data_IF_965303175498
#
_entry.id   IF_965303175498
#
_cell.length_a   1.000
_cell.length_b   1.000
_cell.length_c   1.000
_cell.angle_alpha   90.00
_cell.angle_beta   90.00
_cell.angle_gamma   90.00
#
_symmetry.space_group_name_H-M   'P 1'
#
loop_
_entity.id
_entity.type
_entity.pdbx_description
1 polymer ?
#
# COMPACT_ATOMS: atom_id res chain seq x y z
N UNK A 1 -17.62 14.84 -19.69
CA UNK A 1 -16.07 14.98 -18.74
C UNK A 1 -14.64 15.12 -19.94
N UNK A 2 -14.47 16.03 -19.46
CA UNK A 2 -12.88 16.40 -20.52
C UNK A 2 -11.93 15.36 -20.76
N UNK A 3 -11.82 15.06 -19.27
CA UNK A 3 -10.47 14.14 -18.74
C UNK A 3 -10.58 12.44 -19.70
N UNK A 4 -11.84 12.22 -19.81
CA UNK A 4 -12.02 11.02 -20.28
C UNK A 4 -11.61 11.07 -21.61
N UNK A 5 -11.65 11.91 -22.18
CA UNK A 5 -11.40 12.01 -23.74
C UNK A 5 -9.56 11.91 -23.66
N UNK A 6 -8.94 11.85 -22.62
CA UNK A 6 -7.16 11.32 -22.89
C UNK A 6 -7.55 10.28 -21.94
N UNK A 7 -8.44 9.36 -22.08
CA UNK A 7 -8.26 7.64 -22.05
C UNK A 7 -8.26 6.87 -23.40
N UNK A 8 -8.57 7.24 -24.20
CA UNK A 8 -8.29 6.99 -25.65
C UNK A 8 -7.05 7.40 -26.29
N UNK A 9 -6.41 7.07 -26.91
CA UNK A 9 -5.10 8.15 -28.26
C UNK A 9 -5.86 8.07 -29.39
N UNK A 10 -5.46 9.08 -30.06
CA UNK A 10 -5.71 9.12 -31.58
C UNK A 10 -6.41 8.26 -32.73
N UNK A 11 -6.30 7.05 -31.93
CA UNK A 11 -6.45 5.62 -32.73
C UNK A 11 -7.53 5.01 -32.31
N UNK A 12 -8.08 5.20 -30.79
CA UNK A 12 -9.11 5.30 -29.83
C UNK A 12 -7.95 3.66 -29.01
N UNK A 13 -7.10 3.72 -28.77
CA UNK A 13 -6.36 2.76 -27.68
C UNK A 13 -6.19 3.46 -26.53
N UNK A 14 -6.59 2.32 -25.62
CA UNK A 14 -6.56 2.78 -24.17
C UNK A 14 -4.78 3.55 -24.19
N UNK A 15 -4.99 4.97 -23.22
CA UNK A 15 -3.36 5.95 -22.56
C UNK A 15 -3.15 4.96 -21.24
N UNK A 16 -1.84 4.03 -21.91
CA UNK A 16 -1.20 3.79 -20.59
C UNK A 16 -1.12 3.88 -20.01
N UNK A 17 -0.81 5.41 -19.87
CA UNK A 17 -0.37 6.37 -18.73
C UNK A 17 -1.91 6.35 -17.68
N UNK A 18 -2.62 6.72 -18.61
CA UNK A 18 -4.39 6.98 -17.89
C UNK A 18 -4.54 5.67 -16.80
N UNK A 19 -4.51 4.47 -17.98
CA UNK A 19 -4.70 3.15 -17.45
C UNK A 19 -3.54 2.82 -15.82
N UNK A 20 -2.67 3.53 -16.23
CA UNK A 20 -1.73 2.96 -15.01
C UNK A 20 -2.12 3.90 -13.59
N UNK A 21 -2.73 5.34 -13.77
CA UNK A 21 -3.06 5.85 -12.41
C UNK A 21 -4.20 5.55 -12.22
N UNK A 22 -5.98 5.53 -13.25
CA UNK A 22 -6.63 4.61 -12.90
C UNK A 22 -6.76 3.21 -12.19
N UNK A 23 -6.07 2.33 -12.47
CA UNK A 23 -5.94 1.22 -12.14
C UNK A 23 -5.16 0.96 -10.74
N UNK A 24 -4.37 1.70 -10.47
CA UNK A 24 -3.66 1.79 -9.01
C UNK A 24 -5.06 2.73 -8.02
N UNK A 25 -5.74 3.63 -8.22
CA UNK A 25 -6.69 3.66 -7.84
C UNK A 25 -7.50 2.93 -7.64
N UNK A 26 -8.30 2.47 -8.64
CA UNK A 26 -9.44 1.05 -8.62
C UNK A 26 -8.78 0.30 -7.31
N UNK A 27 -7.26 -0.54 -7.86
CA UNK A 27 -6.75 -1.38 -6.60
C UNK A 27 -6.83 -0.67 -5.10
N UNK A 28 -7.16 0.07 -4.95
CA UNK A 28 -7.18 1.36 -3.52
C UNK A 28 -9.08 0.99 -3.23
N UNK A 29 -9.67 1.37 -4.16
CA UNK A 29 -10.90 1.25 -3.44
C UNK A 29 -11.56 -0.57 -3.64
N UNK A 30 -11.19 -1.20 -4.32
CA UNK A 30 -11.26 -2.69 -4.31
C UNK A 30 -10.52 -3.25 -3.46
N UNK A 31 -9.88 -3.02 -2.71
CA UNK A 31 -9.47 -3.52 -1.49
C UNK A 31 -9.64 -2.69 -0.48
N UNK A 32 -10.68 -1.62 -0.17
CA UNK A 32 -10.94 -0.64 0.47
C UNK A 32 -9.42 0.12 1.82
N UNK A 33 -8.85 0.78 1.11
CA UNK A 33 -7.82 1.21 1.63
C UNK A 33 -8.24 2.76 2.24
N UNK A 34 -7.92 2.46 3.34
CA UNK A 34 -7.93 4.24 4.29
C UNK A 34 -7.42 4.79 3.53
N UNK A 35 -7.98 6.04 3.48
CA UNK A 35 -7.25 7.57 2.97
C UNK A 35 -5.89 7.48 3.25
N UNK A 36 -5.08 7.64 4.33
CA UNK A 36 -3.73 7.23 4.16
C UNK A 36 -3.33 6.19 3.35
N UNK A 37 -3.20 5.27 3.12
CA UNK A 37 -2.84 4.37 2.77
C UNK A 37 -2.83 4.45 1.12
N UNK A 38 -4.06 4.88 0.47
CA UNK A 38 -4.87 5.76 -0.92
C UNK A 38 -3.80 6.74 -0.99
N UNK A 39 -3.07 7.53 -0.14
CA UNK A 39 -2.51 8.90 0.01
C UNK A 39 -0.88 8.34 -0.40
N UNK A 40 -0.41 7.01 0.68
CA UNK A 40 1.18 6.63 0.26
C UNK A 40 0.91 5.75 -1.00
N UNK A 41 -0.10 5.19 -1.55
CA UNK A 41 -0.35 4.27 -2.98
C UNK A 41 -0.14 5.71 -3.79
N UNK A 42 -0.74 6.43 -4.04
CA UNK A 42 -0.99 7.85 -5.08
C UNK A 42 0.60 8.50 -5.02
N UNK A 43 1.14 8.80 -3.81
CA UNK A 43 2.65 9.29 -3.41
C UNK A 43 3.38 8.66 -4.49
N UNK A 44 4.13 6.94 -4.05
CA UNK A 44 4.30 5.90 -4.97
C UNK A 44 4.03 6.12 -6.28
N UNK A 45 2.81 5.97 -7.09
CA UNK A 45 2.87 6.06 -8.10
C UNK A 45 3.08 7.25 -8.99
N UNK A 46 3.25 8.55 -8.30
CA UNK A 46 3.74 9.76 -8.58
C UNK A 46 5.19 9.80 -8.60
N UNK A 47 6.03 9.31 -7.57
CA UNK A 47 7.25 9.06 -7.86
C UNK A 47 8.12 8.20 -8.66
N UNK A 48 7.03 6.84 -8.84
CA UNK A 48 7.43 6.17 -9.87
C UNK A 48 7.76 6.92 -11.25
N UNK A 49 6.64 7.39 -11.68
CA UNK A 49 6.12 8.34 -12.62
C UNK A 49 7.13 9.69 -12.99
N UNK A 50 7.65 10.22 -12.21
CA UNK A 50 9.07 11.37 -11.93
C UNK A 50 10.14 10.46 -12.16
N UNK A 51 10.66 9.19 -11.70
CA UNK A 51 11.74 8.29 -11.61
C UNK A 51 11.97 8.06 -13.28
N UNK A 52 11.01 8.17 -14.10
CA UNK A 52 10.75 7.88 -15.28
C UNK A 52 11.13 8.91 -16.56
N UNK A 53 10.96 10.01 -15.78
CA UNK A 53 11.22 11.23 -16.45
C UNK A 53 9.89 12.31 -16.62
N UNK A 54 9.50 11.50 -16.16
CA UNK A 54 8.04 11.93 -16.35
C UNK A 54 7.03 13.24 -15.46
N UNK A 55 6.65 14.60 -16.17
CA UNK A 55 5.54 15.25 -15.03
C UNK A 55 4.44 14.73 -14.65
N UNK A 56 3.89 14.55 -13.65
CA UNK A 56 2.71 14.46 -12.89
C UNK A 56 1.29 15.73 -13.91
N UNK A 57 0.34 14.95 -14.38
CA UNK A 57 -0.61 15.53 -15.36
C UNK A 57 -1.83 15.83 -14.44
N UNK A 58 -2.54 17.04 -14.18
CA UNK A 58 -3.79 16.99 -13.55
C UNK A 58 -4.49 15.77 -13.95
N UNK A 59 -4.82 15.62 -15.40
CA UNK A 59 -5.76 14.44 -15.52
C UNK A 59 -5.18 13.01 -15.45
N UNK A 60 -3.89 12.89 -15.10
CA UNK A 60 -3.77 11.58 -14.39
C UNK A 60 -3.77 11.16 -12.68
N UNK A 61 -4.11 12.77 -12.48
CA UNK A 61 -4.25 12.66 -11.12
C UNK A 61 -6.03 12.59 -10.70
N UNK A 62 -6.67 12.90 -11.67
CA UNK A 62 -8.26 12.67 -12.22
C UNK A 62 -8.74 11.47 -12.07
N UNK A 63 -7.46 11.18 -12.95
CA UNK A 63 -7.70 8.95 -13.09
C UNK A 63 -7.50 8.18 -12.07
N UNK A 64 -6.77 8.67 -11.37
CA UNK A 64 -6.84 8.23 -10.42
C UNK A 64 -7.58 8.23 -8.93
N UNK A 65 -8.27 9.53 -9.03
CA UNK A 65 -9.32 10.00 -8.42
C UNK A 65 -10.60 9.13 -8.73
N UNK A 66 -10.64 9.01 -10.11
CA UNK A 66 -11.91 7.86 -10.63
C UNK A 66 -11.83 6.98 -10.61
N UNK A 67 -10.65 5.93 -10.60
CA UNK A 67 -10.39 4.70 -10.46
C UNK A 67 -10.55 4.59 -8.35
N UNK A 68 -10.55 5.46 -7.75
CA UNK A 68 -10.21 5.37 -6.24
C UNK A 68 -11.73 5.31 -5.54
N UNK A 69 -12.69 6.11 -6.71
CA UNK A 69 -14.09 6.07 -6.43
C UNK A 69 -14.65 4.71 -7.10
N UNK A 70 -14.37 3.47 -7.06
CA UNK A 70 -14.37 2.65 -7.39
C UNK A 70 -15.08 2.78 -9.22
N UNK A 71 -15.55 3.72 -9.89
CA UNK A 71 -16.12 4.08 -10.89
C UNK A 71 -15.23 3.20 -12.30
N UNK A 72 -16.23 2.02 -12.54
CA UNK A 72 -15.81 1.41 -14.18
C UNK A 72 -17.39 1.67 -15.16
N UNK A 73 -17.05 0.76 -16.47
CA UNK A 73 -17.86 0.79 -17.27
C UNK A 73 -19.51 0.47 -16.65
N UNK A 74 -19.48 -0.27 -16.05
CA UNK A 74 -20.70 -0.69 -15.50
C UNK A 74 -21.09 -0.17 -14.68
N UNK A 75 -20.38 0.80 -13.66
CA UNK A 75 -21.26 1.55 -12.62
C UNK A 75 -19.73 1.52 -11.66
N UNK A 76 -20.41 1.00 -10.41
CA UNK A 76 -19.28 0.75 -9.30
C UNK A 76 -18.69 -0.88 -9.42
N UNK A 77 -17.73 -0.93 -8.99
CA UNK A 77 -16.82 -1.80 -9.48
C UNK A 77 -17.38 -2.06 -7.48
N UNK A 78 -17.09 -4.38 -7.99
CA UNK A 78 -17.24 -5.02 -6.63
C UNK A 78 -15.80 -4.55 -5.78
N UNK A 79 -15.80 -4.75 -4.42
CA UNK A 79 -14.69 -4.99 -3.53
C UNK A 79 -14.46 -6.42 -3.27
N UNK A 80 -13.40 -6.60 -3.01
CA UNK A 80 -12.88 -7.49 -3.57
C UNK A 80 -12.44 -8.03 -1.78
N UNK A 81 -12.16 -6.64 -0.64
CA UNK A 81 -11.74 -6.42 0.56
C UNK A 81 -13.11 -7.65 1.27
N UNK A 82 -12.45 -8.66 2.61
CA UNK A 82 -13.86 -9.22 3.06
C UNK A 82 -14.89 -8.23 3.84
N UNK A 83 -16.00 -8.78 3.85
CA UNK A 83 -16.81 -7.79 4.92
C UNK A 83 -16.73 -7.44 6.19
N UNK A 84 -16.34 -6.60 6.84
CA UNK A 84 -16.01 -6.10 7.96
C UNK A 84 -14.86 -6.34 8.31
N UNK A 85 -14.16 -6.39 7.42
CA UNK A 85 -12.46 -6.18 7.62
C UNK A 85 -12.15 -4.80 7.38
N UNK A 86 -10.95 -4.55 8.29
CA UNK A 86 -10.32 -3.12 8.64
C UNK A 86 -8.88 -3.01 8.60
N UNK A 87 -8.53 -2.68 7.85
CA UNK A 87 -6.77 -2.37 7.73
C UNK A 87 -6.23 -1.56 9.09
N UNK A 88 -5.45 -2.16 10.02
CA UNK A 88 -4.76 -1.67 10.91
C UNK A 88 -4.66 -0.29 10.91
N UNK A 89 -5.14 0.57 12.56
CA UNK A 89 -5.00 2.03 12.06
C UNK A 89 -3.37 2.41 13.23
N UNK A 90 -2.76 2.81 13.13
CA UNK A 90 -1.67 3.33 13.81
C UNK A 90 -3.06 4.06 15.19
N UNK A 91 -2.31 3.87 16.12
CA UNK A 91 -2.76 4.77 17.69
C UNK A 91 -2.57 6.26 17.21
N UNK A 92 -1.04 6.31 16.85
CA UNK A 92 -0.84 7.53 16.82
C UNK A 92 0.37 7.72 15.51
N UNK A 93 1.32 8.45 15.45
CA UNK A 93 1.90 9.38 14.75
C UNK A 93 3.45 8.15 15.02
N UNK A 94 3.75 7.93 16.16
CA UNK A 94 4.80 7.01 16.00
C UNK A 94 4.95 5.81 15.62
N UNK A 95 3.77 4.50 15.22
CA UNK A 95 3.87 4.02 14.77
C UNK A 95 3.39 3.89 13.26
N UNK A 96 4.19 2.68 12.93
CA UNK A 96 4.43 2.60 11.20
C UNK A 96 3.92 0.98 10.43
N UNK A 97 2.79 1.33 9.61
CA UNK A 97 2.21 -0.03 8.97
C UNK A 97 2.86 -0.67 8.17
N UNK A 98 3.99 -1.63 8.57
CA UNK A 98 4.35 -2.44 7.84
C UNK A 98 3.95 -3.43 7.68
N UNK A 99 4.60 -4.26 6.23
CA UNK A 99 3.92 -5.85 6.20
C UNK A 99 4.94 -6.59 5.99
N UNK A 100 5.12 -7.55 6.60
CA UNK A 100 5.87 -8.69 7.05
C UNK A 100 6.03 -9.83 6.12
N UNK A 101 6.92 -10.11 5.49
CA UNK A 101 6.80 -11.00 4.30
C UNK A 101 7.50 -12.18 4.70
N UNK A 102 7.30 -13.10 5.10
CA UNK A 102 8.36 -14.83 5.18
C UNK A 102 8.08 -15.41 3.75
N UNK A 103 9.32 -16.16 4.03
CA UNK A 103 9.66 -17.58 3.06
C UNK A 103 8.65 -18.36 2.35
N UNK A 104 8.20 -18.56 1.27
CA UNK A 104 6.78 -19.18 1.01
C UNK A 104 5.63 -17.94 0.79
N UNK A 105 6.26 -17.17 0.60
CA UNK A 105 5.11 -15.87 -0.01
C UNK A 105 4.09 -15.35 0.94
N UNK A 106 3.70 -16.06 2.22
CA UNK A 106 2.95 -15.41 3.03
C UNK A 106 3.51 -14.11 3.40
N UNK A 107 2.06 -13.36 4.11
CA UNK A 107 2.45 -12.12 4.92
C UNK A 107 1.67 -11.69 5.95
N UNK A 108 2.10 -10.94 7.02
CA UNK A 108 1.20 -10.64 8.20
C UNK A 108 1.40 -8.85 7.81
N UNK A 109 0.26 -8.15 8.46
CA UNK A 109 0.32 -6.83 8.90
C UNK A 109 1.17 -6.92 10.33
N UNK A 110 1.66 -5.77 10.36
CA UNK A 110 1.98 -5.32 12.12
C UNK A 110 2.27 -3.63 11.80
N UNK A 111 2.34 -3.05 13.08
CA UNK A 111 2.69 -1.78 13.45
C UNK A 111 4.47 -1.61 13.96
N UNK A 112 5.11 -1.18 13.38
CA UNK A 112 6.32 -0.86 13.99
C UNK A 112 7.14 0.40 14.72
N UNK A 113 6.83 0.64 15.92
CA UNK A 113 7.76 2.06 16.12
C UNK A 113 8.61 1.76 15.84
N UNK A 114 9.32 2.91 15.46
CA UNK A 114 10.75 2.85 14.53
C UNK A 114 11.63 3.11 15.73
N UNK A 115 11.41 3.57 16.62
CA UNK A 115 12.75 4.21 17.99
C UNK A 115 12.30 3.59 18.98
N UNK A 116 11.79 2.64 18.93
CA UNK A 116 12.39 1.28 20.41
C UNK A 116 12.33 0.05 19.17
N UNK A 117 12.29 -0.22 18.22
CA UNK A 117 11.81 -1.39 17.46
C UNK A 117 11.11 -2.92 17.63
N UNK A 118 10.30 -1.90 18.12
CA UNK A 118 8.98 -3.00 18.53
C UNK A 118 7.77 -2.97 17.82
N UNK A 119 7.41 -4.20 17.69
CA UNK A 119 6.28 -4.63 17.27
C UNK A 119 5.07 -4.58 17.67
N UNK A 120 3.58 -4.11 17.25
CA UNK A 120 2.39 -3.87 17.85
C UNK A 120 2.19 -5.23 18.47
N UNK A 121 2.36 -6.34 17.57
CA UNK A 121 2.08 -7.68 17.83
C UNK A 121 2.29 -8.86 18.74
N UNK A 122 3.48 -7.57 19.72
CA UNK A 122 3.96 -8.90 20.86
C UNK A 122 3.42 -8.17 22.15
N UNK A 123 2.48 -7.06 21.93
CA UNK A 123 2.01 -6.95 23.41
C UNK A 123 0.59 -6.85 22.99
N UNK A 124 -0.27 -6.87 21.29
CA UNK A 124 -1.82 -6.70 21.43
C UNK A 124 -1.95 -7.95 20.40
N UNK A 125 -1.22 -8.43 20.34
CA UNK A 125 -1.62 -9.77 18.91
C UNK A 125 -2.16 -9.13 17.63
N UNK A 126 -2.15 -10.13 16.94
CA UNK A 126 -1.68 -10.28 15.04
C UNK A 126 -2.88 -9.34 14.85
N UNK A 127 -2.93 -8.90 13.56
CA UNK A 127 -4.16 -8.45 12.50
C UNK A 127 -4.23 -9.90 11.96
N UNK A 128 -5.34 -9.47 11.46
CA UNK A 128 -6.04 -10.11 10.12
C UNK A 128 -5.30 -9.46 8.73
N UNK A 129 -5.25 -10.75 7.56
CA UNK A 129 -4.90 -10.34 6.16
C UNK A 129 -6.09 -9.76 5.69
N UNK A 130 -6.24 -9.16 4.24
CA UNK A 130 -7.64 -8.62 3.58
C UNK A 130 -7.51 -10.32 2.83
N UNK A 131 -6.59 -10.66 2.44
CA UNK A 131 -6.66 -12.42 1.76
C UNK A 131 -5.25 -13.45 1.99
N UNK A 132 -5.68 -14.15 2.10
CA UNK A 132 -4.52 -15.22 2.03
C UNK A 132 -4.48 -16.16 0.72
N UNK A 133 -4.50 -15.00 -0.48
CA UNK A 133 -4.33 -15.65 -1.85
C UNK A 133 -2.81 -14.80 -2.06
N UNK A 134 -2.14 -15.78 -2.48
CA UNK A 134 -0.74 -14.87 -2.74
C UNK A 134 -0.57 -14.42 -4.21
N UNK A 135 -1.72 -14.67 -4.78
CA UNK A 135 -2.02 -14.14 -6.23
C UNK A 135 -2.50 -12.97 -6.96
N UNK A 136 -3.50 -12.53 -5.46
CA UNK A 136 -4.41 -11.52 -5.05
C UNK A 136 -3.44 -10.12 -4.96
N UNK A 137 -2.84 -10.69 -3.73
CA UNK A 137 -1.85 -10.14 -2.70
C UNK A 137 -0.22 -10.05 -2.72
N UNK A 138 0.40 -10.11 -2.97
CA UNK A 138 1.93 -9.99 -3.15
C UNK A 138 3.05 -9.31 -2.89
N UNK A 139 4.03 -9.54 -2.60
CA UNK A 139 4.99 -8.80 -2.61
C UNK A 139 5.17 -7.53 -3.33
N UNK A 140 4.78 -7.42 -4.85
CA UNK A 140 5.25 -6.61 -5.68
C UNK A 140 3.83 -5.78 -5.63
N UNK A 141 2.50 -6.20 -5.41
CA UNK A 141 1.88 -5.55 -5.18
C UNK A 141 1.60 -4.52 -3.98
N UNK A 142 2.00 -5.11 -2.76
CA UNK A 142 2.58 -3.90 -1.68
C UNK A 142 3.70 -3.04 -2.01
N UNK A 143 4.30 -3.17 -2.58
CA UNK A 143 5.34 -2.19 -2.97
C UNK A 143 5.15 -1.35 -3.97
N UNK A 144 4.16 -1.99 -5.40
CA UNK A 144 3.35 -0.93 -5.96
C UNK A 144 2.87 0.05 -5.16
N UNK A 145 2.05 -0.35 -4.36
CA UNK A 145 1.13 0.62 -3.40
C UNK A 145 1.71 1.03 -2.48
N UNK A 146 3.43 1.23 -2.65
CA UNK A 146 4.42 1.56 -1.48
C UNK A 146 4.10 1.47 -0.13
N UNK A 147 4.00 0.18 0.05
CA UNK A 147 3.92 -0.25 1.80
C UNK A 147 5.29 -0.45 2.30
N UNK A 148 5.77 -0.32 3.55
CA UNK A 148 6.89 -0.77 3.96
C UNK A 148 7.15 -2.46 4.61
N UNK A 149 8.27 -2.62 3.59
CA UNK A 149 8.04 -4.11 3.59
C UNK A 149 8.89 -4.64 4.46
N UNK A 150 8.91 -5.54 5.31
CA UNK A 150 10.08 -5.95 6.05
C UNK A 150 10.13 -7.26 5.36
N UNK A 151 11.14 -7.96 4.64
CA UNK A 151 11.35 -9.25 4.53
C UNK A 151 12.16 -10.11 5.35
N UNK A 152 11.28 -11.18 5.74
CA UNK A 152 12.24 -12.20 6.73
C UNK A 152 13.10 -13.28 5.92
N UNK A 153 13.80 -13.57 6.67
CA UNK A 153 15.14 -14.56 5.85
C UNK A 153 15.47 -15.69 6.26
N UNK A 154 15.10 -16.64 5.77
CA UNK A 154 15.08 -17.95 6.69
C UNK A 154 16.67 -18.21 7.66
N UNK A 155 17.86 -17.32 7.00
CA UNK A 155 18.93 -17.52 8.38
C UNK A 155 18.73 -16.25 9.04
N UNK A 156 18.30 -15.52 9.29
CA UNK A 156 17.97 -14.10 10.09
C UNK A 156 18.20 -14.88 11.62
N UNK A 157 19.57 -14.86 12.25
CA UNK A 157 19.59 -15.38 13.34
C UNK A 157 19.26 -14.31 14.30
N UNK A 158 18.44 -14.11 15.32
CA UNK A 158 18.18 -12.91 16.48
C UNK A 158 19.14 -13.30 17.31
N UNK A 159 20.56 -12.89 17.80
CA UNK A 159 21.46 -12.44 18.60
C UNK A 159 20.25 -11.16 19.76
N UNK A 160 19.59 -11.99 20.95
CA UNK A 160 19.73 -10.97 21.91
C UNK A 160 20.84 -10.58 22.46
N UNK A 161 20.94 -9.29 22.21
CA UNK A 161 22.01 -8.61 22.52
C UNK A 161 21.96 -8.78 24.25
N UNK A 162 22.60 -8.61 24.94
CA UNK A 162 22.38 -8.51 26.91
C UNK A 162 22.34 -7.24 26.62
N UNK A 163 20.86 -6.43 26.87
CA UNK A 163 20.73 -5.05 27.34
C UNK A 163 21.44 -3.89 27.14
N UNK A 164 21.93 -3.38 26.01
CA UNK A 164 22.38 -2.38 25.61
C UNK A 164 22.02 -0.98 26.72
N UNK A 165 22.55 -0.19 27.55
CA UNK A 165 22.30 0.56 28.39
C UNK A 165 21.56 1.84 27.50
N UNK A 166 20.13 2.46 28.31
CA UNK A 166 18.80 3.30 26.82
C UNK A 166 20.31 3.85 27.13
N UNK A 167 20.53 4.74 25.59
CA UNK A 167 21.09 5.89 24.96
C UNK A 167 20.55 7.47 24.99
N UNK A 168 19.32 7.24 25.99
CA UNK A 168 18.91 8.12 26.08
C UNK A 168 18.74 8.61 27.81
N UNK A 169 19.91 9.41 27.94
CA UNK A 169 19.65 10.14 29.37
C UNK A 169 18.57 11.06 29.06
N UNK A 170 17.91 11.12 30.11
CA UNK A 170 16.71 12.64 29.99
C UNK A 170 17.89 13.32 31.48
N UNK A 171 18.07 14.49 30.59
CA UNK A 171 18.50 15.60 31.66
C UNK A 171 17.50 16.48 31.64
#
# INVERSE_FOLDING_TARGET
>A
MRFLAYAEDSEGYPVWDFEAFYQQGMACFVWGLPKYLGRQAFKKLCSDWKAKGGTVAMWQVRAFVYGQAGRCADGICSRRVPDGFQWPTPPDASWELIVCFYPGGKFDLDLLHPVSCRFWTEDNGSFDVPTEDPTLMNREWFEKMGFDLMAFQPDMQVQVAVTHPPHLRLI
#
